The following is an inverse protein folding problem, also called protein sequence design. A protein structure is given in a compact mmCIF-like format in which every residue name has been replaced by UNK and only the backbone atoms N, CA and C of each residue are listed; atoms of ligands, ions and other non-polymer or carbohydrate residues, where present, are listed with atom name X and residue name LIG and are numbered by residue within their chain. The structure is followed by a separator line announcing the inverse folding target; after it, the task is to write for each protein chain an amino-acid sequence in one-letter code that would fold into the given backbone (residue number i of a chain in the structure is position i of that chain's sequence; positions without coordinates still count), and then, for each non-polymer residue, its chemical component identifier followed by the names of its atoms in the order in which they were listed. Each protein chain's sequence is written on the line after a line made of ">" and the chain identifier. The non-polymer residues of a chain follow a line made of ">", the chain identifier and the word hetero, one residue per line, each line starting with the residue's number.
data_IF_389672758069
#
_entry.id   IF_389672758069
#
_cell.length_a   1.000
_cell.length_b   1.000
_cell.length_c   1.000
_cell.angle_alpha   90.00
_cell.angle_beta   90.00
_cell.angle_gamma   90.00
#
_symmetry.space_group_name_H-M   'P 1'
#
loop_
_entity.id
_entity.type
_entity.pdbx_description
1 polymer ?
#
# COMPACT_ATOMS: atom_id res chain seq x y z
N UNK A 1 -12.85 -25.13 5.58
CA UNK A 1 -13.46 -23.96 5.12
C UNK A 1 -12.60 -22.80 5.20
N UNK A 2 -12.49 -21.85 3.98
CA UNK A 2 -11.19 -20.66 3.53
C UNK A 2 -12.11 -19.39 4.06
N UNK A 3 -11.92 -18.87 5.16
CA UNK A 3 -12.11 -17.39 5.58
C UNK A 3 -11.18 -16.51 5.49
N UNK A 4 -11.48 -15.31 5.61
CA UNK A 4 -10.50 -13.55 5.94
C UNK A 4 -11.59 -12.68 6.33
N UNK A 5 -11.00 -11.27 6.13
CA UNK A 5 -12.00 -10.04 6.22
C UNK A 5 -12.58 -10.16 8.24
N UNK A 6 -12.59 -11.03 8.95
CA UNK A 6 -12.62 -10.70 10.20
C UNK A 6 -11.96 -9.45 11.29
N UNK A 7 -12.10 -9.14 11.97
CA UNK A 7 -11.67 -8.53 12.72
C UNK A 7 -11.41 -9.06 14.11
N UNK A 8 -10.20 -8.62 15.07
CA UNK A 8 -10.13 -9.10 15.97
C UNK A 8 -11.33 -8.71 16.89
N UNK A 9 -12.22 -9.20 18.63
CA UNK A 9 -12.58 -8.64 19.35
C UNK A 9 -12.19 -7.19 19.48
N UNK A 10 -13.33 -6.49 19.35
CA UNK A 10 -12.65 -5.02 20.04
C UNK A 10 -12.28 -4.28 18.93
N UNK A 11 -11.72 -4.96 17.47
CA UNK A 11 -11.03 -4.32 16.33
C UNK A 11 -11.85 -3.43 15.62
N UNK A 12 -13.05 -3.28 15.77
CA UNK A 12 -14.17 -2.22 15.34
C UNK A 12 -13.59 -1.29 15.66
N UNK A 13 -13.84 -0.71 16.99
CA UNK A 13 -13.33 0.45 17.92
C UNK A 13 -11.86 0.03 17.84
N UNK A 14 -11.48 -0.37 18.11
CA UNK A 14 -9.82 -0.09 18.06
C UNK A 14 -9.17 0.30 16.94
N UNK A 15 -9.86 -0.09 15.52
CA UNK A 15 -9.10 0.76 14.66
C UNK A 15 -9.72 2.20 14.39
N UNK A 16 -10.73 2.97 14.84
CA UNK A 16 -11.28 4.68 15.15
C UNK A 16 -10.20 5.04 15.63
N UNK A 17 -10.13 4.00 17.27
CA UNK A 17 -9.06 4.98 18.34
C UNK A 17 -8.12 4.87 17.90
N UNK A 18 -6.93 4.36 17.04
CA UNK A 18 -6.18 4.14 16.59
C UNK A 18 -5.98 5.43 15.50
N UNK A 19 -6.56 4.97 14.61
CA UNK A 19 -6.89 6.54 13.78
C UNK A 19 -6.97 7.73 14.17
N UNK A 20 -8.22 7.64 14.89
CA UNK A 20 -7.83 9.62 15.48
C UNK A 20 -7.10 9.78 16.62
N UNK A 21 -6.31 9.01 17.05
CA UNK A 21 -4.76 9.23 18.20
C UNK A 21 -3.96 9.71 16.90
N UNK A 22 -4.06 9.46 15.34
CA UNK A 22 -2.98 9.41 14.65
C UNK A 22 -2.47 11.18 14.01
N UNK A 23 -1.42 11.65 14.72
CA UNK A 23 -1.14 13.09 14.18
C UNK A 23 -0.70 13.21 12.45
N UNK A 24 -1.23 14.43 12.03
CA UNK A 24 -1.01 14.79 10.58
C UNK A 24 -2.45 14.98 9.53
N UNK A 25 -3.86 14.93 10.20
CA UNK A 25 -5.27 14.59 9.61
C UNK A 25 -5.68 13.47 9.40
N UNK A 26 -4.95 12.23 9.52
CA UNK A 26 -6.14 11.07 9.72
C UNK A 26 -6.85 11.07 10.43
N UNK A 27 -7.21 11.75 11.40
CA UNK A 27 -8.23 11.60 12.74
C UNK A 27 -9.34 12.45 11.73
N UNK A 28 -8.95 13.11 10.43
CA UNK A 28 -10.03 14.10 9.79
C UNK A 28 -10.89 12.81 8.76
N UNK A 29 -10.30 11.75 8.13
CA UNK A 29 -10.90 10.71 7.54
C UNK A 29 -12.24 9.99 8.02
N UNK A 30 -12.28 10.19 9.44
CA UNK A 30 -14.05 9.46 10.48
C UNK A 30 -14.88 10.09 10.21
N UNK A 31 -15.79 9.95 9.55
CA UNK A 31 -16.87 10.43 9.24
C UNK A 31 -17.95 9.88 10.30
N UNK A 32 -18.48 11.05 11.10
CA UNK A 32 -19.64 10.56 12.29
C UNK A 32 -20.25 11.00 11.69
N UNK A 33 -21.89 10.89 12.63
CA UNK A 33 -23.16 11.75 12.54
C UNK A 33 -22.96 12.94 13.43
N UNK A 34 -23.96 13.40 13.33
CA UNK A 34 -24.06 14.37 14.49
C UNK A 34 -24.28 13.81 15.77
N UNK A 35 -24.59 12.52 16.10
CA UNK A 35 -24.91 12.27 17.34
C UNK A 35 -23.42 11.76 18.23
N UNK A 36 -22.87 11.71 16.82
CA UNK A 36 -21.47 11.36 17.71
C UNK A 36 -20.98 9.96 17.29
N UNK A 37 -22.15 9.07 16.71
CA UNK A 37 -21.93 8.00 16.04
C UNK A 37 -21.08 7.51 14.80
N UNK A 38 -19.78 6.98 14.88
CA UNK A 38 -18.79 6.68 13.82
C UNK A 38 -19.79 6.06 12.62
N UNK A 39 -19.78 6.42 11.27
CA UNK A 39 -20.37 5.51 9.90
C UNK A 39 -19.09 5.16 9.28
N UNK A 40 -18.10 5.45 9.12
CA UNK A 40 -17.01 5.03 8.91
C UNK A 40 -15.33 5.98 8.10
N UNK A 41 -14.65 5.52 7.77
CA UNK A 41 -13.12 5.85 7.80
C UNK A 41 -12.87 5.86 6.49
N UNK A 42 -12.70 7.36 5.59
CA UNK A 42 -12.64 6.97 4.20
C UNK A 42 -11.26 7.01 4.20
N UNK A 43 -10.75 6.13 3.18
CA UNK A 43 -9.01 5.38 2.66
C UNK A 43 -8.77 6.89 2.40
N UNK A 44 -7.36 6.76 2.50
CA UNK A 44 -6.64 8.13 2.49
C UNK A 44 -6.57 8.92 1.26
N UNK A 45 -6.62 8.30 -0.03
CA UNK A 45 -6.61 8.74 -1.08
C UNK A 45 -8.06 10.03 -1.28
N UNK A 46 -8.97 9.02 -0.68
CA UNK A 46 -10.65 9.81 -0.83
C UNK A 46 -10.38 10.76 0.22
N UNK A 47 -9.50 10.55 1.26
CA UNK A 47 -9.34 11.60 2.39
C UNK A 47 -8.44 12.81 2.11
N UNK A 48 -7.57 12.88 1.00
CA UNK A 48 -6.58 13.84 0.22
C UNK A 48 -7.80 14.60 -0.82
N UNK A 49 -8.68 13.77 -1.63
CA UNK A 49 -9.58 14.36 -2.31
C UNK A 49 -10.73 15.07 -1.63
N UNK A 50 -11.38 14.93 -0.36
CA UNK A 50 -12.04 14.98 0.52
C UNK A 50 -11.40 16.41 1.05
N UNK A 51 -10.19 16.90 0.95
CA UNK A 51 -9.44 18.15 1.96
C UNK A 51 -9.78 17.37 3.19
N UNK A 52 -9.92 15.75 3.76
CA UNK A 52 -9.28 15.71 4.85
C UNK A 52 -7.91 15.36 5.48
N UNK A 53 -6.85 15.05 4.17
CA UNK A 53 -6.00 14.57 4.51
C UNK A 53 -4.92 15.57 3.52
N UNK A 54 -3.39 15.68 3.67
CA UNK A 54 -2.71 16.84 2.88
C UNK A 54 -2.07 15.96 1.97
N UNK A 55 -2.05 16.65 0.52
CA UNK A 55 -2.02 15.76 -0.77
C UNK A 55 -0.62 15.58 -0.97
N UNK A 56 0.60 15.87 0.97
CA UNK A 56 2.12 16.17 0.93
C UNK A 56 2.22 15.12 1.98
N UNK A 57 1.08 14.14 2.68
CA UNK A 57 1.42 13.96 3.50
C UNK A 57 2.60 12.60 3.49
N UNK A 58 2.85 11.94 2.24
CA UNK A 58 4.07 11.43 2.05
C UNK A 58 5.29 12.07 1.37
N UNK A 59 5.29 13.02 1.49
CA UNK A 59 6.53 13.70 0.52
C UNK A 59 8.08 13.63 1.24
N UNK A 60 8.14 13.71 2.25
CA UNK A 60 9.17 13.36 3.21
C UNK A 60 9.59 12.09 2.95
N UNK A 61 8.82 10.69 2.92
CA UNK A 61 9.47 9.72 2.63
C UNK A 61 9.76 9.39 0.84
N UNK A 62 8.78 10.20 0.35
CA UNK A 62 9.29 10.27 -1.06
C UNK A 62 10.74 10.56 -1.65
N UNK A 63 10.69 11.83 -0.98
CA UNK A 63 11.97 12.53 -1.11
C UNK A 63 12.96 11.79 -0.79
N UNK A 64 13.11 10.83 0.38
CA UNK A 64 14.00 9.92 0.72
C UNK A 64 14.67 8.89 0.08
N UNK A 65 13.17 8.07 -0.27
CA UNK A 65 13.49 7.37 -1.46
C UNK A 65 13.98 7.12 -2.82
N UNK A 66 13.85 9.02 -3.21
CA UNK A 66 14.19 9.31 -4.44
C UNK A 66 15.88 10.11 -4.32
N UNK A 67 16.33 10.30 -3.27
CA UNK A 67 17.44 10.19 -3.09
C UNK A 67 18.06 9.13 -2.78
N UNK A 68 17.83 8.03 -1.98
CA UNK A 68 18.89 6.46 -2.21
C UNK A 68 19.21 6.45 -3.32
N UNK A 69 17.86 6.11 -4.36
CA UNK A 69 17.93 5.45 -5.46
C UNK A 69 18.49 6.15 -6.77
N UNK A 70 18.91 7.84 -6.10
CA UNK A 70 20.21 8.35 -7.03
C UNK A 70 21.33 7.96 -7.13
N UNK A 71 22.09 7.35 -5.85
CA UNK A 71 22.58 6.66 -5.86
C UNK A 71 23.52 4.71 -5.48
N UNK A 72 22.10 4.96 -5.14
CA UNK A 72 21.94 3.26 -5.34
C UNK A 72 21.00 2.64 -5.97
N UNK A 73 20.84 0.90 -6.43
CA UNK A 73 19.58 0.70 -7.01
C UNK A 73 19.12 -0.05 -6.45
N UNK A 74 17.66 0.33 -7.42
CA UNK A 74 16.51 -0.44 -6.59
C UNK A 74 16.30 -1.38 -7.55
N UNK A 75 16.12 -3.03 -6.90
CA UNK A 75 16.01 -4.50 -7.74
C UNK A 75 14.61 -4.42 -7.66
N UNK A 76 13.50 -4.72 -8.73
CA UNK A 76 12.13 -5.18 -8.65
C UNK A 76 12.35 -6.25 -9.61
N UNK A 77 11.89 -7.41 -8.61
CA UNK A 77 11.11 -8.52 -9.40
C UNK A 77 9.82 -9.06 -9.08
N UNK A 78 8.83 -8.43 -10.02
CA UNK A 78 7.80 -8.42 -9.57
C UNK A 78 6.63 -9.80 -9.82
N UNK A 79 7.68 -10.69 -10.43
CA UNK A 79 7.00 -12.20 -10.80
C UNK A 79 7.10 -12.78 -10.05
N UNK A 80 6.51 -13.29 -9.06
CA UNK A 80 6.64 -14.32 -7.88
C UNK A 80 7.08 -16.21 -9.13
N UNK A 81 6.64 -16.72 -9.53
CA UNK A 81 7.13 -17.79 -10.84
C UNK A 81 7.84 -17.24 -11.70
N UNK A 82 8.28 -15.90 -12.01
CA UNK A 82 9.83 -15.84 -12.19
C UNK A 82 10.84 -15.24 -11.72
N UNK A 83 11.35 -15.64 -10.97
CA UNK A 83 12.20 -14.66 -9.55
C UNK A 83 13.70 -14.49 -10.65
N UNK A 84 13.93 -14.83 -11.80
CA UNK A 84 15.16 -14.04 -12.66
C UNK A 84 14.43 -12.98 -13.59
N UNK A 85 13.58 -12.81 -13.86
CA UNK A 85 12.87 -11.73 -14.37
C UNK A 85 12.84 -10.18 -13.33
N UNK A 86 13.87 -9.31 -13.71
CA UNK A 86 14.55 -8.36 -12.61
C UNK A 86 14.78 -6.77 -13.58
N UNK A 87 14.14 -6.26 -12.83
CA UNK A 87 14.26 -4.81 -13.08
C UNK A 87 15.46 -4.06 -12.54
N UNK A 88 15.55 -3.01 -12.67
CA UNK A 88 17.30 -2.13 -12.23
C UNK A 88 16.22 -0.53 -12.12
N UNK A 89 16.23 0.07 -10.82
CA UNK A 89 15.93 1.25 -10.87
C UNK A 89 16.72 2.38 -10.21
N UNK A 90 17.33 3.42 -11.01
CA UNK A 90 17.87 4.17 -10.71
C UNK A 90 17.07 5.76 -11.02
N UNK A 91 17.50 6.76 -9.68
CA UNK A 91 16.60 8.29 -9.99
C UNK A 91 18.25 8.79 -10.53
N UNK A 92 17.71 9.66 -12.03
CA UNK A 92 18.36 10.82 -12.43
C UNK A 92 17.44 11.69 -12.88
N UNK A 93 17.89 12.95 -12.51
CA UNK A 93 17.22 14.07 -12.24
C UNK A 93 16.04 13.55 -11.35
N UNK A 94 14.78 13.84 -11.83
CA UNK A 94 13.52 13.84 -10.70
C UNK A 94 12.90 12.58 -11.40
N UNK A 95 13.18 11.74 -12.18
CA UNK A 95 12.95 10.53 -12.66
C UNK A 95 13.62 9.46 -12.58
N UNK A 96 13.19 8.30 -11.93
CA UNK A 96 13.53 6.78 -11.57
C UNK A 96 13.73 5.97 -12.81
N UNK A 97 14.37 5.59 -13.76
CA UNK A 97 14.27 4.62 -15.03
C UNK A 97 14.59 3.55 -14.31
N UNK A 98 13.92 2.62 -14.78
CA UNK A 98 14.04 1.10 -14.78
C UNK A 98 14.73 0.69 -16.23
N UNK A 99 15.80 -0.01 -15.82
CA UNK A 99 16.06 -1.08 -17.07
C UNK A 99 16.23 -2.34 -16.52
N UNK A 100 15.65 -3.27 -17.90
CA UNK A 100 16.39 -4.81 -17.92
C UNK A 100 17.59 -5.42 -17.22
N UNK A 101 17.81 -6.53 -17.71
CA UNK A 101 19.08 -7.02 -17.29
C UNK A 101 19.97 -7.06 -18.85
N UNK A 102 19.07 -6.48 -20.05
CA UNK A 102 20.48 -6.20 -20.65
C UNK A 102 20.51 -4.34 -21.04
N UNK A 103 20.07 -3.61 -19.64
CA UNK A 103 20.63 -2.48 -19.59
C UNK A 103 19.56 -1.61 -20.42
N UNK A 104 18.70 -1.99 -21.09
CA UNK A 104 17.57 -0.91 -21.58
C UNK A 104 16.71 -0.70 -21.09
N UNK A 105 16.64 1.05 -20.42
CA UNK A 105 15.39 1.18 -19.85
C UNK A 105 13.93 0.83 -20.68
N UNK A 106 13.25 0.45 -19.77
CA UNK A 106 12.01 -0.16 -20.25
C UNK A 106 10.83 0.60 -19.51
N UNK A 107 10.98 1.21 -18.47
CA UNK A 107 10.14 2.50 -18.16
C UNK A 107 10.67 3.43 -17.40
N UNK A 108 9.95 4.20 -16.89
CA UNK A 108 10.42 5.35 -16.21
C UNK A 108 8.90 5.76 -15.31
N UNK A 109 9.18 6.46 -13.74
CA UNK A 109 8.30 6.87 -12.81
C UNK A 109 9.06 8.23 -12.62
N UNK A 110 7.59 9.27 -12.82
CA UNK A 110 8.45 10.49 -12.23
C UNK A 110 7.86 10.39 -10.34
N UNK A 111 8.69 11.44 -9.54
CA UNK A 111 8.60 11.48 -8.27
C UNK A 111 6.66 11.37 -8.00
N UNK A 112 6.30 10.31 -7.17
CA UNK A 112 4.79 10.17 -7.09
C UNK A 112 4.39 11.42 -6.34
N UNK A 113 3.14 12.45 -5.73
CA UNK A 113 2.48 12.16 -4.69
C UNK A 113 1.86 11.53 -3.65
N UNK A 114 1.45 12.43 -2.80
CA UNK A 114 0.25 10.74 -1.81
C UNK A 114 -0.97 10.67 -2.09
N UNK A 115 -1.48 11.27 -3.22
CA UNK A 115 -2.38 10.54 -3.81
C UNK A 115 -2.12 9.67 -5.09
N UNK A 116 -1.25 9.39 -5.03
CA UNK A 116 -0.40 8.64 -6.84
C UNK A 116 -0.33 6.92 -5.94
N UNK A 117 0.14 7.53 -4.49
CA UNK A 117 0.78 6.57 -3.50
C UNK A 117 -0.66 5.23 -2.83
N UNK A 118 -1.42 6.19 -2.67
CA UNK A 118 -2.79 5.39 -1.93
C UNK A 118 -3.68 4.94 -2.82
N UNK A 119 -4.02 5.81 -3.69
CA UNK A 119 -4.83 5.41 -5.14
C UNK A 119 -4.15 4.42 -5.81
N UNK A 120 -2.64 3.83 -6.10
CA UNK A 120 -1.81 3.31 -6.62
C UNK A 120 -2.14 3.49 -8.36
N UNK A 121 -2.40 4.96 -8.69
CA UNK A 121 -2.41 5.71 -9.96
C UNK A 121 -1.87 6.85 -10.31
N UNK A 122 -2.38 7.27 -11.34
CA UNK A 122 -1.61 8.77 -11.61
C UNK A 122 -0.01 8.40 -11.94
N UNK A 123 1.17 8.88 -10.99
CA UNK A 123 2.57 8.70 -11.16
C UNK A 123 2.69 6.97 -11.08
N UNK A 124 1.59 6.42 -10.60
CA UNK A 124 2.28 5.00 -10.64
C UNK A 124 0.96 4.30 -10.90
N UNK A 125 0.60 4.88 -12.07
CA UNK A 125 -0.48 3.96 -13.08
C UNK A 125 -0.24 2.78 -13.42
N UNK A 126 -0.85 1.05 -13.07
CA UNK A 126 -0.49 -0.21 -13.54
C UNK A 126 -0.73 -0.65 -14.78
N UNK A 127 -0.59 -0.61 -15.91
CA UNK A 127 -1.69 -1.06 -16.81
C UNK A 127 -1.05 -2.78 -17.24
N UNK A 128 -1.97 -3.01 -18.05
CA UNK A 128 -2.08 -4.37 -17.76
C UNK A 128 -1.39 -5.05 -18.79
N UNK A 129 0.28 -4.92 -18.74
CA UNK A 129 1.51 -5.12 -19.56
C UNK A 129 2.44 -6.22 -19.07
N UNK A 130 3.28 -6.16 -19.17
CA UNK A 130 4.66 -7.40 -18.77
C UNK A 130 5.55 -6.72 -18.01
N UNK A 131 5.29 -5.33 -18.23
CA UNK A 131 6.67 -4.32 -17.50
C UNK A 131 6.49 -3.20 -16.82
N UNK A 132 5.70 -2.04 -17.13
CA UNK A 132 5.21 -1.11 -16.27
C UNK A 132 4.34 -1.38 -15.40
N UNK A 133 3.39 -2.09 -15.95
CA UNK A 133 2.04 -2.67 -14.56
C UNK A 133 2.28 -3.55 -12.92
N UNK A 134 3.60 -4.74 -13.35
CA UNK A 134 4.42 -5.46 -12.59
C UNK A 134 5.08 -4.57 -11.81
N UNK A 135 5.75 -3.72 -12.42
CA UNK A 135 6.56 -2.95 -11.36
C UNK A 135 6.30 -1.73 -10.64
N UNK A 136 4.95 -0.97 -11.32
CA UNK A 136 4.49 -0.47 -11.00
C UNK A 136 3.22 -0.75 -9.48
N UNK A 137 3.03 -1.77 -9.37
CA UNK A 137 2.21 -2.79 -8.33
C UNK A 137 3.35 -2.96 -7.20
N UNK A 138 4.17 -3.18 -7.75
CA UNK A 138 5.72 -3.57 -6.69
C UNK A 138 6.06 -2.04 -5.69
N UNK A 139 6.09 -0.98 -6.81
CA UNK A 139 6.49 0.20 -6.34
C UNK A 139 5.22 0.73 -5.76
N UNK A 140 4.05 0.34 -5.88
CA UNK A 140 2.70 1.34 -4.71
C UNK A 140 2.88 0.14 -3.77
N UNK A 141 2.82 -0.85 -3.82
CA UNK A 141 2.66 -1.68 -2.28
C UNK A 141 4.20 -1.35 -1.55
N UNK A 142 5.52 -0.77 -2.06
CA UNK A 142 6.54 -0.38 -1.37
C UNK A 142 6.35 0.89 -0.65
N UNK A 143 5.68 1.68 -1.28
CA UNK A 143 5.60 2.82 -0.74
C UNK A 143 4.40 3.12 0.62
N UNK A 144 3.29 2.56 -0.16
CA UNK A 144 2.27 2.31 1.15
C UNK A 144 2.84 1.25 2.41
N UNK A 145 3.21 0.43 2.15
CA UNK A 145 4.41 0.02 3.90
C UNK A 145 5.44 0.48 3.99
N UNK A 146 5.90 1.73 3.49
CA UNK A 146 7.26 2.29 3.65
C UNK A 146 8.73 1.55 3.31
N UNK A 147 8.50 0.71 2.79
CA UNK A 147 9.54 -0.28 3.03
C UNK A 147 11.04 0.21 1.42
N UNK A 148 10.59 0.94 0.76
CA UNK A 148 11.89 1.52 0.08
C UNK A 148 12.85 1.79 0.49
N UNK A 149 12.93 2.26 1.84
CA UNK A 149 14.62 3.01 2.10
C UNK A 149 14.97 1.96 2.88
N UNK A 150 14.35 0.80 3.29
CA UNK A 150 15.03 -0.72 3.96
C UNK A 150 15.19 -1.82 3.36
N UNK A 151 14.25 -1.64 2.50
CA UNK A 151 14.79 -2.82 1.57
C UNK A 151 14.49 -2.78 0.00
N UNK A 152 15.60 -2.98 -0.53
CA UNK A 152 16.71 -2.21 -1.55
C UNK A 152 15.89 -3.64 -2.59
N UNK A 153 15.40 -4.29 -2.57
CA UNK A 153 14.86 -5.40 -3.24
C UNK A 153 13.64 -5.77 -3.45
N UNK A 154 12.58 -5.35 -4.27
CA UNK A 154 11.58 -5.22 -4.03
C UNK A 154 10.19 -6.47 -4.57
N UNK A 155 9.74 -7.18 -4.44
CA UNK A 155 9.03 -6.83 -3.19
C UNK A 155 9.29 -7.89 -1.92
N UNK A 156 8.83 -7.12 -0.87
CA UNK A 156 9.28 -7.43 0.28
C UNK A 156 9.17 -9.43 0.54
N UNK A 157 9.77 -10.14 1.03
CA UNK A 157 9.53 -11.07 1.44
C UNK A 157 8.91 -11.84 2.71
N UNK A 158 8.58 -10.47 3.75
CA UNK A 158 7.59 -11.14 4.48
C UNK A 158 7.15 -9.16 5.59
N UNK A 159 6.19 -9.52 6.24
CA UNK A 159 5.44 -7.40 6.73
C UNK A 159 6.22 -7.66 7.88
N UNK A 160 7.44 -7.62 8.04
CA UNK A 160 7.84 -7.71 9.17
C UNK A 160 8.47 -6.23 9.51
N UNK A 161 8.83 -5.79 8.41
CA UNK A 161 9.30 -4.56 7.89
C UNK A 161 8.21 -3.05 7.73
N UNK A 162 7.06 -3.75 7.36
CA UNK A 162 5.93 -3.00 6.97
C UNK A 162 5.42 -1.66 8.04
N UNK A 163 5.33 -0.56 7.24
CA UNK A 163 4.63 0.44 8.03
C UNK A 163 5.46 1.11 9.41
N UNK A 164 6.67 0.49 9.55
CA UNK A 164 8.35 1.02 10.58
C UNK A 164 8.10 2.67 10.30
N UNK A 165 8.57 3.21 8.86
CA UNK A 165 8.58 4.34 8.78
C UNK A 165 7.77 5.20 9.56
N UNK A 166 8.12 6.11 9.76
CA UNK A 166 7.18 7.57 11.06
C UNK A 166 6.03 8.11 9.84
N UNK A 167 6.86 7.96 8.52
CA UNK A 167 5.56 8.13 7.42
C UNK A 167 5.54 7.10 6.50
N UNK A 168 3.95 6.71 6.25
CA UNK A 168 3.79 5.90 5.98
C UNK A 168 2.26 5.19 6.20
N UNK A 169 1.20 4.91 5.22
CA UNK A 169 0.20 4.38 5.18
C UNK A 169 -0.63 3.89 6.47
N UNK A 170 -0.60 5.14 7.41
CA UNK A 170 -1.60 4.83 8.45
C UNK A 170 -3.09 4.09 8.69
N UNK A 171 -3.78 4.29 7.41
CA UNK A 171 -4.81 3.50 7.45
C UNK A 171 -4.24 2.21 7.61
N UNK A 172 -3.83 1.81 6.84
CA UNK A 172 -3.20 0.32 6.29
C UNK A 172 -2.63 -0.48 7.28
N UNK A 173 -1.48 0.54 8.12
CA UNK A 173 -0.95 0.04 9.44
C UNK A 173 -2.22 -0.53 10.35
N UNK A 174 -2.82 0.52 10.42
CA UNK A 174 -4.24 0.81 11.44
C UNK A 174 -4.82 -1.15 11.66
N UNK A 175 -5.81 -0.63 9.88
CA UNK A 175 -6.29 -2.19 9.40
C UNK A 175 -6.55 -3.20 9.49
N UNK A 176 -4.89 -3.51 8.99
CA UNK A 176 -4.07 -5.20 9.20
C UNK A 176 -3.88 -5.37 10.83
N UNK A 177 -3.82 -3.90 11.49
CA UNK A 177 -3.40 -4.44 13.30
C UNK A 177 -4.64 -5.11 13.75
N UNK A 178 -5.71 -4.72 13.14
CA UNK A 178 -6.72 -5.43 14.01
C UNK A 178 -7.77 -6.55 13.16
N UNK A 179 -7.13 -6.75 11.68
CA UNK A 179 -7.16 -8.22 11.06
C UNK A 179 -7.29 -9.17 12.06
N UNK A 180 -8.29 -10.04 12.08
CA UNK A 180 -7.84 -12.08 13.05
C UNK A 180 -6.70 -12.56 12.24
N UNK A 181 -6.66 -12.55 11.12
CA UNK A 181 -5.87 -13.05 10.02
C UNK A 181 -4.75 -11.97 9.80
N UNK A 182 -4.68 -10.92 10.05
CA UNK A 182 -3.59 -9.34 9.72
C UNK A 182 -3.66 -9.51 7.97
N UNK A 183 -4.94 -10.15 7.55
CA UNK A 183 -4.68 -9.97 5.91
C UNK A 183 -5.96 -8.49 5.77
N UNK A 184 -5.37 -7.41 4.95
CA UNK A 184 -6.89 -6.71 4.85
C UNK A 184 -6.59 -6.43 3.14
N UNK A 185 -7.42 -6.04 2.68
CA UNK A 185 -7.43 -4.59 1.30
C UNK A 185 -7.15 -3.46 1.46
N UNK A 186 -6.12 -2.98 1.78
CA UNK A 186 -6.65 -1.39 2.68
C UNK A 186 -5.72 -0.46 1.86
N UNK A 187 -5.08 -1.05 0.29
CA UNK A 187 -4.69 -0.14 -0.78
C UNK A 187 -4.70 -0.89 -2.29
N UNK A 188 -4.90 -0.89 -3.32
CA UNK A 188 -5.13 -1.50 -4.24
C UNK A 188 -4.47 -2.40 -4.55
N UNK A 189 -3.20 -2.61 -3.91
CA UNK A 189 -1.98 -3.71 -4.42
C UNK A 189 -1.41 -4.13 -3.00
N UNK A 190 -2.63 -4.38 -2.06
CA UNK A 190 -1.98 -4.99 -0.44
C UNK A 190 -2.06 -6.66 -1.03
N UNK A 191 -2.15 -7.24 -2.49
CA UNK A 191 -1.98 -8.38 -2.82
C UNK A 191 -0.39 -8.96 -3.04
N UNK A 192 0.28 -7.72 -3.26
CA UNK A 192 1.95 -7.64 -3.36
C UNK A 192 2.42 -8.48 -2.02
N UNK A 193 2.78 -10.08 -1.98
CA UNK A 193 3.34 -10.47 -1.02
C UNK A 193 2.28 -11.12 -0.09
N UNK A 194 0.93 -11.58 -0.77
CA UNK A 194 -0.41 -12.28 -1.08
C UNK A 194 -1.42 -11.61 1.09
N UNK A 195 -0.75 -10.63 1.37
CA UNK A 195 -1.52 -9.97 2.46
C UNK A 195 -3.03 -9.46 2.60
N UNK A 196 -3.44 -9.55 1.26
CA UNK A 196 -5.04 -9.25 1.22
C UNK A 196 -5.92 -10.18 1.34
N UNK A 197 -7.13 -9.62 1.79
CA UNK A 197 -8.20 -10.45 2.60
C UNK A 197 -8.81 -11.19 1.39
N UNK A 198 -8.47 -11.80 0.73
CA UNK A 198 -9.26 -12.38 0.08
C UNK A 198 -8.63 -14.33 0.09
N UNK A 199 -10.22 -14.72 -0.55
CA UNK A 199 -9.72 -16.36 -0.69
C UNK A 199 -10.65 -16.91 -1.69
N UNK A 200 -9.61 -18.14 -2.07
CA UNK A 200 -9.87 -18.69 -3.77
C UNK A 200 -10.27 -19.86 -3.74
N UNK A 201 -11.25 -21.16 -3.87
CA UNK A 201 -11.25 -22.28 -4.54
C UNK A 201 -11.07 -22.30 -6.03
N UNK A 202 -10.61 -23.15 -6.82
CA UNK A 202 -10.83 -23.57 -7.76
C UNK A 202 -12.35 -24.44 -8.16
N UNK A 203 -13.12 -25.13 -7.06
CA UNK A 203 -13.98 -25.44 -7.76
C UNK A 203 -15.34 -25.10 -6.36
N UNK A 204 -15.10 -24.22 -6.05
CA UNK A 204 -16.28 -24.19 -5.19
C UNK A 204 -17.90 -24.63 -4.82
N UNK A 205 -18.07 -25.29 -3.70
CA UNK A 205 -19.58 -25.78 -3.67
C UNK A 205 -20.54 -24.58 -3.04
N UNK A 206 -20.04 -23.87 -1.89
CA UNK A 206 -20.92 -22.48 -1.03
C UNK A 206 -20.01 -21.78 -0.91
N UNK A 207 -19.97 -20.71 -0.49
CA UNK A 207 -19.80 -19.38 -0.60
C UNK A 207 -20.68 -18.76 0.85
N UNK A 208 -19.69 -18.05 1.34
CA UNK A 208 -20.47 -17.06 2.90
C UNK A 208 -20.28 -15.65 2.98
N UNK A 209 -21.07 -15.14 3.41
CA UNK A 209 -20.81 -13.78 4.07
C UNK A 209 -21.91 -13.14 5.15
N UNK A 210 -20.83 -12.79 6.33
CA UNK A 210 -20.93 -12.76 7.78
C UNK A 210 -21.21 -11.04 8.15
N UNK A 211 -22.21 -10.79 8.65
CA UNK A 211 -22.22 -9.19 8.94
C UNK A 211 -22.05 -9.37 10.16
N UNK A 212 -20.76 -9.05 10.64
CA UNK A 212 -19.90 -9.05 11.78
C UNK A 212 -20.63 -7.92 12.60
N UNK A 213 -21.11 -8.05 14.05
CA UNK A 213 -20.85 -7.46 14.94
C UNK A 213 -19.90 -5.45 15.13
N UNK A 214 -20.18 -5.00 15.42
CA UNK A 214 -19.26 -3.55 15.60
C UNK A 214 -19.19 -3.48 16.97
N UNK A 215 -17.79 -4.80 16.98
CA UNK A 215 -17.22 -4.50 18.13
C UNK A 215 -15.14 -4.52 17.95
#
# INVERSE_FOLDING_TARGET
>A
TKNTGHLKTGGYTGFFNALRGQPGGWANLIQTRSDGTVLRALAPGHGIEAGALPGTVMDDYVNRVWQKYSSSTLTVTPFTDQPNTKYFGRVSGDVMNFTNSAGAVVTSFQKPDSDSIFGCYKRLDAPNDLVRGPISRTLCAGFNRSTLLTNPNQPDTSSASFYQDTVTNQYARKIHAQMADGKAYAFAFDDVGNYESLVHDGNPQQAYVTLDPFN
#
